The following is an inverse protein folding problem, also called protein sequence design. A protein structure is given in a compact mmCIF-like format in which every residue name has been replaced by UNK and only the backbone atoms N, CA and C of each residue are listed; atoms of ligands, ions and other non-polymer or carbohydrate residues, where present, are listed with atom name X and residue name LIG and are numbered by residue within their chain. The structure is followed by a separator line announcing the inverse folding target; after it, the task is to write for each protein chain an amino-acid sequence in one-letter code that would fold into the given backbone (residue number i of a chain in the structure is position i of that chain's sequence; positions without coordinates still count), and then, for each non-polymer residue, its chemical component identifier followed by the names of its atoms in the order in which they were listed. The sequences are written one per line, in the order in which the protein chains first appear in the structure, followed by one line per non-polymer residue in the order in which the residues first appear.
data_IF_690208174095
#
_entry.id   IF_690208174095
#
_cell.length_a   1.000
_cell.length_b   1.000
_cell.length_c   1.000
_cell.angle_alpha   90.00
_cell.angle_beta   90.00
_cell.angle_gamma   90.00
#
_symmetry.space_group_name_H-M   'P 1'
#
loop_
_entity.id
_entity.type
_entity.pdbx_description
1 polymer ?
#
# COMPACT_ATOMS: atom_id res chain seq x y z
N UNK A 1 13.78 2.22 -16.59
CA UNK A 1 13.40 1.29 -16.51
C UNK A 1 11.85 1.29 -17.36
N UNK A 2 11.75 0.19 -18.17
CA UNK A 2 10.64 -0.16 -18.39
C UNK A 2 9.37 0.00 -17.87
N UNK A 3 8.42 0.80 -18.19
CA UNK A 3 6.94 0.59 -17.34
C UNK A 3 6.23 -0.90 -16.70
N UNK A 4 6.12 -1.34 -15.49
CA UNK A 4 5.66 -2.55 -15.39
C UNK A 4 4.53 -3.02 -16.51
N UNK A 5 4.05 -4.17 -16.41
CA UNK A 5 2.88 -4.01 -17.17
C UNK A 5 1.26 -4.37 -16.29
N UNK A 6 0.48 -4.18 -16.40
CA UNK A 6 -0.70 -4.61 -15.90
C UNK A 6 -1.11 -5.43 -15.31
N UNK A 7 -0.57 -6.72 -16.14
CA UNK A 7 -0.23 -8.40 -16.10
C UNK A 7 0.74 -8.18 -14.87
N UNK A 8 1.74 -7.87 -14.60
CA UNK A 8 2.35 -8.13 -13.78
C UNK A 8 1.64 -7.90 -12.02
N UNK A 9 1.13 -6.03 -11.95
CA UNK A 9 0.83 -5.08 -11.07
C UNK A 9 -0.19 -6.47 -10.83
N UNK A 10 -1.55 -6.83 -11.47
CA UNK A 10 -2.67 -7.79 -11.18
C UNK A 10 -2.11 -9.25 -10.03
N UNK A 11 -0.74 -9.71 -11.14
CA UNK A 11 -0.40 -10.86 -10.78
C UNK A 11 0.61 -10.58 -8.69
N UNK A 12 1.07 -9.48 -9.04
CA UNK A 12 1.71 -9.14 -7.68
C UNK A 12 0.46 -8.83 -6.70
N UNK A 13 -0.43 -8.56 -7.05
CA UNK A 13 -1.78 -8.47 -6.03
C UNK A 13 -2.79 -9.95 -5.60
N UNK A 14 -2.53 -10.31 -6.22
CA UNK A 14 -3.22 -11.60 -6.03
C UNK A 14 -2.31 -12.46 -5.17
N UNK A 15 -0.82 -12.65 -5.80
CA UNK A 15 0.33 -13.61 -5.06
C UNK A 15 0.22 -12.95 -3.79
N UNK A 16 0.57 -11.51 -3.44
CA UNK A 16 0.43 -11.09 -1.94
C UNK A 16 -0.25 -11.45 -1.56
N UNK A 17 -1.87 -10.65 -1.70
CA UNK A 17 -3.06 -11.32 -0.62
C UNK A 17 -3.44 -12.93 -0.63
N UNK A 18 -2.93 -13.30 -1.39
CA UNK A 18 -3.16 -15.29 -1.17
C UNK A 18 -2.08 -15.62 -0.34
N UNK A 19 -1.11 -15.09 -0.24
CA UNK A 19 0.37 -15.34 0.30
C UNK A 19 -0.37 -15.13 2.15
N UNK A 20 -0.43 -13.68 1.93
CA UNK A 20 -0.81 -13.27 3.27
C UNK A 20 -1.92 -13.80 4.27
N UNK A 21 -2.87 -14.31 3.03
CA UNK A 21 -4.30 -14.63 3.66
C UNK A 21 -3.70 -16.22 4.65
N UNK A 22 -2.96 -16.89 4.03
CA UNK A 22 -2.68 -18.21 4.16
C UNK A 22 -1.98 -17.93 5.76
N UNK A 23 -0.83 -17.17 5.68
CA UNK A 23 0.07 -17.07 6.57
C UNK A 23 -0.91 -16.47 8.19
N UNK A 24 -1.75 -15.52 7.64
CA UNK A 24 -2.94 -15.13 8.70
C UNK A 24 -3.59 -16.39 9.31
N UNK A 25 -4.05 -17.04 9.12
CA UNK A 25 -5.07 -18.58 9.00
C UNK A 25 -4.24 -19.17 9.64
N UNK A 26 -2.92 -19.55 9.85
CA UNK A 26 -2.40 -20.34 10.57
C UNK A 26 -1.40 -19.87 11.95
N UNK A 27 -1.55 -18.51 11.50
CA UNK A 27 -0.77 -17.92 12.96
C UNK A 27 -1.84 -18.26 14.26
N UNK A 28 -0.95 -18.71 15.51
CA UNK A 28 -1.67 -18.83 16.88
C UNK A 28 -2.19 -17.58 17.34
N UNK A 29 -3.29 -17.54 18.56
CA UNK A 29 -3.79 -16.52 18.91
C UNK A 29 -3.00 -15.64 20.27
N UNK A 30 -1.99 -15.94 20.13
CA UNK A 30 -0.87 -15.68 20.81
C UNK A 30 -0.07 -14.35 20.11
N UNK A 31 0.57 -15.12 18.56
CA UNK A 31 0.87 -14.63 17.52
C UNK A 31 0.17 -13.44 17.25
N UNK A 32 -1.29 -13.86 17.17
CA UNK A 32 -2.42 -12.67 16.09
C UNK A 32 -2.50 -11.40 17.08
N UNK A 33 -2.08 -11.67 18.82
CA UNK A 33 -2.34 -10.29 19.25
C UNK A 33 -0.71 -10.01 19.62
N UNK A 34 0.13 -10.01 19.16
CA UNK A 34 1.57 -9.55 19.10
C UNK A 34 1.94 -8.65 18.62
N UNK A 35 2.66 -7.38 18.75
CA UNK A 35 2.85 -6.23 18.33
C UNK A 35 4.02 -6.95 16.88
N UNK A 36 3.39 -5.65 15.68
CA UNK A 36 4.07 -6.27 14.64
C UNK A 36 5.31 -5.38 14.87
N UNK A 37 5.99 -4.96 13.05
CA UNK A 37 7.11 -4.04 13.23
C UNK A 37 6.87 -2.48 13.07
N UNK A 38 5.70 -2.61 12.48
CA UNK A 38 4.89 -1.37 12.68
C UNK A 38 4.09 -0.34 13.89
N UNK A 39 5.16 0.19 14.44
CA UNK A 39 4.95 0.80 15.37
C UNK A 39 3.69 1.19 16.01
N UNK A 40 3.30 0.28 17.16
CA UNK A 40 2.20 0.59 18.03
C UNK A 40 0.84 -0.15 17.37
N UNK A 41 1.43 -0.71 16.20
CA UNK A 41 0.68 -1.60 15.54
C UNK A 41 0.36 -3.27 15.91
N UNK A 42 -0.38 -3.93 16.37
CA UNK A 42 -0.41 -5.32 16.09
C UNK A 42 -0.56 -5.91 15.13
N UNK A 43 -0.52 -7.47 14.68
CA UNK A 43 -1.11 -8.20 13.91
C UNK A 43 -2.43 -7.94 13.56
N UNK A 44 -3.14 -8.32 14.66
CA UNK A 44 -4.63 -7.87 14.75
C UNK A 44 -4.65 -6.77 13.73
N UNK A 45 -4.42 -5.65 14.25
CA UNK A 45 -4.55 -4.26 13.58
C UNK A 45 -4.16 -4.28 11.97
N UNK A 46 -3.33 -4.50 11.72
CA UNK A 46 -3.26 -4.31 10.38
C UNK A 46 -3.94 -5.26 9.70
N UNK A 47 -4.29 -6.84 9.82
CA UNK A 47 -4.93 -7.53 9.52
C UNK A 47 -6.77 -6.67 9.18
N UNK A 48 -6.87 -6.27 9.98
CA UNK A 48 -8.12 -5.16 9.99
C UNK A 48 -7.92 -4.06 9.25
N UNK A 49 -6.87 -3.13 9.45
CA UNK A 49 -6.25 -2.38 8.73
C UNK A 49 -6.27 -2.78 6.84
N UNK A 50 -6.00 -3.66 6.81
CA UNK A 50 -5.66 -4.48 5.07
C UNK A 50 -7.45 -4.52 4.44
N UNK A 51 -8.34 -5.76 5.57
CA UNK A 51 -9.23 -5.83 5.36
C UNK A 51 -10.58 -4.68 5.05
N UNK A 52 -10.66 -3.79 5.88
CA UNK A 52 -11.12 -2.35 5.37
C UNK A 52 -10.66 -1.75 4.38
N UNK A 53 -9.60 -1.52 4.21
CA UNK A 53 -8.72 -0.85 3.04
C UNK A 53 -9.18 -1.39 1.81
N UNK A 54 -9.01 -2.83 1.60
CA UNK A 54 -9.62 -3.39 0.04
C UNK A 54 -10.68 -3.17 -0.25
N UNK A 55 -11.76 -2.76 0.31
CA UNK A 55 -13.70 -2.28 -0.45
C UNK A 55 -13.23 -0.81 -0.98
N UNK A 56 -12.62 -0.26 0.15
CA UNK A 56 -12.18 1.62 -0.42
C UNK A 56 -11.16 1.42 -2.14
N UNK A 57 -10.63 0.40 -2.43
CA UNK A 57 -10.03 0.33 -3.52
C UNK A 57 -10.89 0.16 -4.48
N UNK A 58 -11.50 -1.10 -4.35
CA UNK A 58 -12.62 -1.46 -5.56
C UNK A 58 -13.65 -0.70 -5.75
N UNK A 59 -13.80 0.15 -4.59
CA UNK A 59 -14.90 1.06 -4.70
C UNK A 59 -14.79 2.42 -5.75
N UNK A 60 -13.42 3.10 -5.85
CA UNK A 60 -12.51 4.01 -5.93
C UNK A 60 -11.85 3.65 -7.83
N UNK A 61 -11.93 2.55 -7.79
CA UNK A 61 -11.82 2.24 -9.26
C UNK A 61 -13.02 2.12 -9.87
N UNK A 62 -14.16 1.37 -9.40
CA UNK A 62 -15.35 1.82 -9.98
C UNK A 62 -15.77 2.82 -10.14
N UNK A 63 -15.55 3.61 -9.54
CA UNK A 63 -15.70 5.52 -9.35
C UNK A 63 -15.15 5.66 -10.51
N UNK A 64 -13.49 5.45 -10.76
CA UNK A 64 -13.26 6.38 -11.40
C UNK A 64 -13.51 5.76 -13.17
N UNK A 65 -13.81 4.35 -13.20
CA UNK A 65 -14.24 3.98 -14.66
C UNK A 65 -15.47 4.73 -14.86
N UNK A 66 -16.08 4.71 -14.22
CA UNK A 66 -17.29 5.81 -14.24
C UNK A 66 -17.48 7.36 -14.80
N UNK A 67 -16.21 7.62 -14.54
CA UNK A 67 -15.81 8.93 -14.74
C UNK A 67 -15.79 9.95 -13.26
N UNK A 68 -15.99 9.46 -12.35
CA UNK A 68 -15.56 9.91 -11.11
C UNK A 68 -14.27 10.31 -10.23
N UNK A 69 -13.55 11.42 -10.15
CA UNK A 69 -12.20 11.05 -9.62
C UNK A 69 -11.80 12.23 -8.92
N UNK A 70 -13.09 12.45 -7.64
CA UNK A 70 -13.06 13.29 -7.17
C UNK A 70 -13.53 12.52 -5.76
N UNK A 71 -13.24 12.97 -4.44
CA UNK A 71 -13.60 12.53 -3.43
C UNK A 71 -14.48 12.23 -3.38
N UNK A 72 -15.07 10.61 -2.62
CA UNK A 72 -16.11 10.33 -2.04
C UNK A 72 -16.63 10.90 -1.15
N UNK A 73 -18.25 10.96 -0.86
CA UNK A 73 -19.16 11.68 -0.03
C UNK A 73 -18.55 11.51 1.37
N UNK A 74 -18.38 12.41 2.09
CA UNK A 74 -17.47 12.01 3.52
C UNK A 74 -16.02 12.36 3.30
N UNK A 75 -15.35 11.98 2.38
CA UNK A 75 -14.10 12.18 2.00
C UNK A 75 -13.27 13.54 1.33
N UNK A 76 -12.24 14.18 2.31
CA UNK A 76 -11.44 15.44 1.18
C UNK A 76 -10.14 14.46 0.97
N UNK A 77 -9.35 15.38 -0.01
CA UNK A 77 -7.53 15.31 -0.32
C UNK A 77 -7.30 15.61 1.29
N UNK A 78 -6.01 15.01 1.43
CA UNK A 78 -5.23 15.44 2.59
C UNK A 78 -4.04 16.10 2.23
N UNK A 79 -3.57 17.39 2.77
CA UNK A 79 -2.76 18.48 2.31
C UNK A 79 -1.31 17.78 2.55
N UNK A 80 -0.68 17.71 1.74
CA UNK A 80 1.15 17.89 2.00
C UNK A 80 1.56 18.47 3.16
N UNK A 81 2.36 17.00 3.86
CA UNK A 81 3.08 17.21 4.86
C UNK A 81 2.18 17.36 6.48
N UNK A 82 0.46 16.39 6.21
CA UNK A 82 -0.28 16.24 6.87
C UNK A 82 0.05 15.11 7.33
N UNK A 83 -0.11 14.30 8.45
CA UNK A 83 -0.36 13.07 8.67
C UNK A 83 -1.89 12.87 8.58
N UNK A 84 -2.06 12.11 7.60
CA UNK A 84 -3.62 11.39 7.61
C UNK A 84 -3.56 10.41 8.50
N UNK A 85 -4.68 10.33 9.84
CA UNK A 85 -5.08 9.37 10.41
C UNK A 85 -6.08 8.79 9.42
N UNK A 86 -5.79 7.29 10.28
CA UNK A 86 -6.42 6.33 9.15
C UNK A 86 -7.18 5.69 10.13
N UNK A 87 -8.97 5.38 9.66
CA UNK A 87 -9.73 5.15 10.51
C UNK A 87 -9.69 3.83 11.21
N UNK A 88 -9.01 2.72 10.28
CA UNK A 88 -8.68 1.12 10.86
C UNK A 88 -7.70 1.27 11.90
N UNK A 89 -6.75 2.45 11.98
CA UNK A 89 -5.77 2.09 12.59
C UNK A 89 -5.60 1.86 14.15
N UNK A 90 -4.73 1.91 15.23
CA UNK A 90 -4.77 1.32 16.36
C UNK A 90 -5.76 2.42 17.63
N UNK A 91 -5.60 3.48 16.82
CA UNK A 91 -6.45 4.41 17.36
C UNK A 91 -7.96 4.21 17.29
N UNK A 92 -8.54 3.33 16.53
CA UNK A 92 -9.99 2.50 16.05
C UNK A 92 -10.11 1.54 16.95
N UNK A 93 -9.40 0.92 17.84
CA UNK A 93 -9.13 -0.70 18.63
C UNK A 93 -10.24 -0.78 19.25
N UNK A 94 -10.39 0.24 20.34
CA UNK A 94 -11.67 0.81 21.03
C UNK A 94 -13.16 0.19 20.42
N UNK A 95 -13.46 1.25 18.87
CA UNK A 95 -14.52 0.48 18.34
C UNK A 95 -14.76 -0.66 17.39
N UNK A 96 -13.27 -1.38 17.30
CA UNK A 96 -13.18 -2.44 16.43
C UNK A 96 -14.19 -3.67 17.51
N UNK A 97 -15.00 -4.36 16.74
CA UNK A 97 -16.34 -5.39 16.98
C UNK A 97 -15.92 -6.65 16.31
N UNK A 98 -14.98 -6.71 15.78
CA UNK A 98 -14.59 -7.63 14.63
C UNK A 98 -14.03 -8.53 15.30
N UNK A 99 -14.43 -10.38 14.98
CA UNK A 99 -13.54 -11.17 15.28
C UNK A 99 -12.40 -11.36 14.72
N UNK A 100 -11.68 -12.52 14.91
CA UNK A 100 -10.51 -12.54 13.70
C UNK A 100 -11.30 -13.26 12.60
N UNK A 101 -12.11 -14.02 12.78
CA UNK A 101 -12.91 -14.82 11.67
C UNK A 101 -13.27 -13.80 11.05
N UNK A 102 -14.07 -12.69 11.14
CA UNK A 102 -14.71 -11.60 10.63
C UNK A 102 -13.61 -10.90 9.44
N UNK A 103 -12.77 -10.70 10.29
CA UNK A 103 -11.32 -9.86 9.56
C UNK A 103 -10.79 -10.78 8.49
N UNK A 104 -10.68 -11.85 8.56
CA UNK A 104 -10.09 -12.96 7.32
C UNK A 104 -11.35 -12.91 6.41
N UNK A 105 -12.23 -13.25 6.72
CA UNK A 105 -13.48 -13.05 5.75
C UNK A 105 -13.65 -12.18 4.86
N UNK A 106 -14.00 -11.05 5.78
CA UNK A 106 -13.83 -9.17 4.96
C UNK A 106 -12.42 -9.29 4.04
N UNK A 107 -11.01 -9.34 4.71
CA UNK A 107 -10.38 -9.80 3.70
C UNK A 107 -10.43 -10.45 2.35
N UNK A 108 -10.91 -11.89 2.54
CA UNK A 108 -10.67 -12.84 1.78
C UNK A 108 -11.75 -12.17 0.43
N UNK A 109 -12.91 -12.00 0.70
CA UNK A 109 -13.96 -11.62 0.39
C UNK A 109 -14.09 -9.99 -0.86
N UNK A 110 -13.36 -9.21 -0.05
CA UNK A 110 -12.51 -7.81 -0.29
C UNK A 110 -11.68 -8.16 -1.58
N UNK A 111 -10.68 -8.75 -1.30
CA UNK A 111 -9.79 -9.25 -2.45
C UNK A 111 -10.49 -9.97 -3.70
N UNK A 112 -11.17 -10.69 -3.36
CA UNK A 112 -12.18 -11.61 -4.68
C UNK A 112 -13.16 -10.30 -5.45
N UNK A 113 -13.57 -9.68 -4.39
CA UNK A 113 -14.43 -8.62 -5.31
C UNK A 113 -13.23 -7.54 -5.77
N UNK A 114 -11.89 -7.20 -5.60
CA UNK A 114 -11.32 -6.03 -6.23
C UNK A 114 -10.67 -6.74 -7.62
N UNK A 115 -10.41 -8.35 -6.85
CA UNK A 115 -9.75 -9.27 -8.47
C UNK A 115 -11.15 -9.03 -9.65
N UNK A 116 -12.09 -9.11 -9.12
CA UNK A 116 -13.46 -9.22 -10.57
C UNK A 116 -13.40 -7.69 -10.91
N UNK A 117 -13.32 -6.71 -10.07
CA UNK A 117 -13.31 -5.29 -10.67
C UNK A 117 -12.24 -5.10 -11.61
N UNK A 118 -10.98 -5.60 -11.48
CA UNK A 118 -9.83 -5.44 -11.83
C UNK A 118 -9.87 -6.44 -13.26
N UNK A 119 -10.43 -7.38 -13.22
CA UNK A 119 -10.82 -8.33 -14.40
C UNK A 119 -11.76 -7.27 -15.23
N UNK A 120 -12.67 -6.96 -14.74
CA UNK A 120 -13.48 -6.43 -15.71
C UNK A 120 -12.70 -4.53 -16.55
N UNK A 121 -11.35 -4.32 -15.67
CA UNK A 121 -11.47 -3.18 -17.03
C UNK A 121 -10.86 -3.03 -18.54
N UNK A 122 -10.91 -2.63 -19.00
CA UNK A 122 -10.20 -2.32 -20.25
C UNK A 122 -8.95 -1.74 -20.30
N UNK A 123 -8.54 -2.14 -21.09
CA UNK A 123 -6.85 -0.95 -21.50
C UNK A 123 -7.25 0.36 -21.08
N UNK A 124 -8.17 1.48 -21.89
CA UNK A 124 -7.93 2.17 -21.50
C UNK A 124 -8.61 2.89 -20.17
N UNK A 125 -9.02 2.10 -19.10
CA UNK A 125 -9.65 2.19 -18.01
C UNK A 125 -8.20 2.22 -16.98
N UNK A 126 -7.10 1.60 -16.98
CA UNK A 126 -5.75 1.82 -16.25
C UNK A 126 -5.43 3.29 -16.52
N UNK A 127 -5.71 3.71 -17.38
CA UNK A 127 -5.15 5.09 -17.58
C UNK A 127 -6.22 6.15 -16.84
N UNK A 128 -7.66 5.67 -16.30
CA UNK A 128 -8.29 6.79 -16.06
C UNK A 128 -7.94 7.64 -14.46
N UNK A 129 -8.10 8.72 -14.38
CA UNK A 129 -8.21 9.08 -13.32
C UNK A 129 -9.01 8.73 -12.16
N UNK A 130 -8.30 8.29 -11.06
CA UNK A 130 -8.88 7.78 -9.50
C UNK A 130 -8.58 7.97 -8.37
N UNK A 131 -9.12 8.55 -7.63
CA UNK A 131 -9.16 8.99 -6.31
C UNK A 131 -8.09 8.47 -5.48
N UNK A 132 -7.76 8.93 -4.87
CA UNK A 132 -6.59 8.81 -3.75
C UNK A 132 -6.60 9.85 -2.59
N UNK A 133 -6.40 9.78 -1.10
CA UNK A 133 -6.37 10.77 -0.72
C UNK A 133 -5.28 11.66 -0.58
N UNK A 134 -4.56 11.55 -1.40
CA UNK A 134 -3.44 12.36 -1.73
C UNK A 134 -3.38 13.28 -2.74
N UNK A 135 -3.93 12.81 -3.98
CA UNK A 135 -4.14 12.91 -4.91
C UNK A 135 -4.70 12.86 -6.05
N UNK A 136 -5.71 13.18 -7.15
CA UNK A 136 -5.83 12.38 -8.17
C UNK A 136 -4.80 11.50 -9.11
N UNK A 137 -4.45 10.09 -9.17
CA UNK A 137 -3.81 8.81 -9.70
C UNK A 137 -4.76 8.25 -11.15
N UNK A 138 -3.65 8.21 -12.37
CA UNK A 138 -3.89 6.65 -12.96
C UNK A 138 -4.47 5.41 -12.28
N UNK A 139 -5.34 4.83 -12.43
CA UNK A 139 -6.01 3.59 -11.43
C UNK A 139 -4.86 2.48 -11.82
N UNK A 140 -3.71 2.32 -12.69
CA UNK A 140 -2.97 1.92 -12.68
C UNK A 140 -1.80 2.00 -11.56
N UNK A 141 -1.74 3.38 -11.05
CA UNK A 141 -0.34 3.90 -10.48
C UNK A 141 -1.09 3.74 -8.82
N UNK A 142 -2.53 3.71 -8.87
CA UNK A 142 -3.56 3.63 -7.69
C UNK A 142 -3.68 2.05 -7.16
N UNK A 143 -3.49 1.24 -7.96
CA UNK A 143 -3.20 -0.30 -7.91
C UNK A 143 -1.86 -0.63 -7.76
N UNK A 144 -0.77 -0.16 -7.59
CA UNK A 144 0.78 -0.17 -7.63
C UNK A 144 0.75 0.01 -6.09
N UNK A 145 -0.18 1.35 -5.23
CA UNK A 145 -0.64 1.41 -3.82
C UNK A 145 -0.98 0.18 -3.42
N UNK A 146 -1.92 -0.55 -3.67
CA UNK A 146 -2.13 -1.35 -2.97
C UNK A 146 -1.03 -2.51 -2.71
N UNK A 147 -0.08 -2.75 -3.72
CA UNK A 147 0.64 -3.61 -3.85
C UNK A 147 1.69 -3.44 -2.41
N UNK A 148 1.96 -1.90 -2.59
CA UNK A 148 2.98 -1.29 -1.19
C UNK A 148 2.20 -1.94 -0.15
N UNK A 149 0.67 -1.30 -0.01
CA UNK A 149 0.14 -1.79 1.33
C UNK A 149 0.13 -3.11 1.90
N UNK A 150 0.07 -4.47 0.55
CA UNK A 150 -0.24 -5.50 0.95
C UNK A 150 1.62 -6.19 1.61
N UNK A 151 2.81 -6.10 0.29
CA UNK A 151 3.70 -6.09 0.56
C UNK A 151 4.56 -5.74 1.81
N UNK A 152 4.38 -4.69 2.31
CA UNK A 152 4.92 -3.80 2.99
C UNK A 152 4.44 -4.74 4.48
N UNK A 153 2.96 -4.29 5.11
CA UNK A 153 2.53 -4.63 5.93
C UNK A 153 2.46 -6.13 6.28
N UNK A 154 2.09 -7.05 5.19
CA UNK A 154 2.78 -8.31 4.82
C UNK A 154 4.14 -8.49 5.63
N UNK A 155 5.08 -7.84 5.82
CA UNK A 155 6.42 -7.83 5.76
C UNK A 155 6.73 -7.52 7.59
N UNK A 156 6.10 -6.81 7.86
CA UNK A 156 5.83 -6.08 9.10
C UNK A 156 5.12 -7.22 10.34
N UNK A 157 4.14 -8.14 9.36
CA UNK A 157 3.76 -8.97 10.43
C UNK A 157 4.78 -10.23 10.44
N UNK A 158 5.09 -10.05 9.38
CA UNK A 158 6.51 -11.65 9.22
C UNK A 158 7.59 -11.23 10.11
N UNK A 159 8.19 -10.12 9.54
CA UNK A 159 9.23 -9.32 10.52
C UNK A 159 9.41 -10.08 11.78
N UNK A 160 8.06 -9.46 12.54
CA UNK A 160 7.82 -9.64 14.24
C UNK A 160 8.06 -10.29 14.51
N UNK A 161 8.08 -11.27 14.10
CA UNK A 161 8.06 -13.63 14.32
C UNK A 161 9.81 -13.96 13.63
N UNK A 162 9.81 -13.90 12.48
CA UNK A 162 10.99 -14.33 11.28
C UNK A 162 11.97 -13.17 11.50
N UNK A 163 12.87 -12.46 11.78
CA UNK A 163 14.01 -11.71 11.23
C UNK A 163 14.55 -11.91 10.45
N UNK A 164 13.97 -12.80 9.51
CA UNK A 164 14.50 -13.70 7.97
C UNK A 164 13.78 -13.19 7.29
N UNK A 165 12.59 -12.60 7.31
CA UNK A 165 11.04 -12.53 6.31
C UNK A 165 11.91 -11.34 5.30
N UNK A 166 11.40 -11.84 4.39
CA UNK A 166 11.52 -11.23 3.22
C UNK A 166 10.79 -10.50 2.15
N UNK A 167 10.58 -9.43 1.50
CA UNK A 167 9.70 -8.95 0.39
C UNK A 167 9.27 -10.10 -0.25
N UNK A 168 8.63 -10.28 -1.18
CA UNK A 168 8.38 -11.20 -2.35
C UNK A 168 9.09 -10.51 -3.84
N UNK A 169 9.49 -11.51 -4.33
CA UNK A 169 9.82 -10.67 -5.96
C UNK A 169 9.86 -10.22 -6.55
N UNK A 170 7.98 -10.72 -6.88
CA UNK A 170 7.19 -10.04 -7.91
C UNK A 170 6.82 -8.65 -7.04
N UNK A 171 6.60 -8.30 -5.95
CA UNK A 171 6.20 -6.84 -4.97
C UNK A 171 7.13 -5.90 -5.33
N UNK A 172 8.79 -6.58 -5.51
CA UNK A 172 9.57 -5.63 -5.68
C UNK A 172 9.61 -4.42 -6.86
N UNK A 173 9.29 -4.86 -7.77
CA UNK A 173 9.16 -3.54 -9.32
C UNK A 173 8.05 -2.90 -9.00
N UNK A 174 7.13 -3.21 -8.60
CA UNK A 174 5.93 -2.22 -8.28
C UNK A 174 6.55 -1.11 -7.37
N UNK A 175 7.11 -1.59 -5.98
CA UNK A 175 7.39 -0.66 -4.96
C UNK A 175 8.39 0.40 -5.12
N UNK A 176 9.26 -0.19 -6.37
CA UNK A 176 10.61 0.46 -7.02
C UNK A 176 10.30 1.63 -7.63
N UNK A 177 9.17 1.47 -8.29
CA UNK A 177 8.45 2.54 -8.93
C UNK A 177 7.87 3.62 -8.22
N UNK A 178 6.91 3.44 -7.31
CA UNK A 178 6.35 4.12 -5.95
C UNK A 178 7.44 5.23 -5.35
N UNK A 179 8.80 4.45 -5.02
CA UNK A 179 9.95 5.18 -4.31
C UNK A 179 9.89 6.71 -4.42
N UNK A 180 9.68 7.42 -5.61
CA UNK A 180 9.70 8.95 -5.85
C UNK A 180 8.26 8.92 -5.36
N UNK A 181 7.27 8.70 -5.08
CA UNK A 181 5.80 8.75 -4.52
C UNK A 181 6.19 8.47 -3.00
N UNK A 182 6.93 7.71 -2.61
CA UNK A 182 6.98 7.80 -0.98
C UNK A 182 7.15 9.37 -0.08
N UNK A 183 8.15 10.28 -1.63
CA UNK A 183 8.53 11.61 -0.96
C UNK A 183 7.50 12.76 -0.67
N UNK A 184 6.22 12.20 -1.54
CA UNK A 184 5.27 13.54 -1.70
C UNK A 184 3.89 12.95 -0.75
N UNK A 185 4.34 11.83 0.31
CA UNK A 185 3.42 11.44 1.42
C UNK A 185 4.42 11.86 2.42
N UNK A 186 5.61 11.45 2.50
CA UNK A 186 6.57 12.11 3.84
C UNK A 186 7.14 13.27 3.48
N UNK A 187 6.95 13.91 2.85
CA UNK A 187 7.87 15.11 2.63
C UNK A 187 7.25 16.46 3.01
N UNK A 188 8.14 16.77 4.32
CA UNK A 188 7.36 18.31 4.61
C UNK A 188 8.52 19.18 3.89
N UNK A 189 7.65 20.47 2.91
CA UNK A 189 8.46 21.51 2.93
C UNK A 189 8.77 22.16 4.08
N UNK A 190 10.12 23.37 3.16
CA UNK A 190 10.56 24.05 4.70
C UNK A 190 11.29 23.49 5.39
N UNK A 191 11.92 22.27 5.27
CA UNK A 191 12.84 21.82 6.18
C UNK A 191 14.40 22.58 5.93
N UNK A 192 15.12 23.22 7.17
CA UNK A 192 16.15 23.74 6.83
C UNK A 192 17.24 22.77 7.12
N UNK A 193 17.62 22.05 5.93
CA UNK A 193 18.88 21.34 5.42
C UNK A 193 19.90 22.08 4.95
N UNK A 194 20.76 21.86 5.63
CA UNK A 194 22.46 22.40 5.57
C UNK A 194 23.10 21.98 4.46
N UNK A 195 22.71 20.57 4.10
CA UNK A 195 23.10 20.26 2.48
C UNK A 195 22.01 19.60 2.29
N UNK A 196 22.16 19.17 0.93
CA UNK A 196 20.74 17.82 0.16
C UNK A 196 20.94 16.85 1.06
N UNK A 197 20.00 16.13 1.55
CA UNK A 197 20.05 14.73 1.76
C UNK A 197 19.59 13.67 0.91
N UNK A 198 20.69 12.74 0.72
CA UNK A 198 20.46 11.76 -0.66
C UNK A 198 20.06 10.24 0.27
N UNK A 199 18.86 9.94 0.17
CA UNK A 199 18.55 8.35 0.20
C UNK A 199 18.49 7.77 -0.86
N UNK A 200 19.29 6.03 -1.15
CA UNK A 200 19.73 5.54 -1.85
C UNK A 200 19.15 4.22 -1.16
N UNK A 201 18.32 3.62 -2.68
CA UNK A 201 17.63 2.49 -2.44
C UNK A 201 18.47 1.88 -3.44
N UNK A 202 19.38 0.48 -2.73
CA UNK A 202 20.25 -0.19 -3.36
C UNK A 202 19.52 -1.82 -2.70
N UNK A 203 18.23 -2.25 -4.17
CA UNK A 203 18.33 -3.42 -4.64
C UNK A 203 19.74 -4.58 -5.03
N UNK A 204 19.72 -5.39 -4.47
CA UNK A 204 20.45 -6.26 -4.73
C UNK A 204 20.15 -7.49 -5.81
N UNK A 205 20.39 -8.69 -6.14
CA UNK A 205 20.46 -9.39 -6.57
C UNK A 205 18.61 -9.83 -6.18
N UNK A 206 17.75 -10.44 -7.69
CA UNK A 206 18.24 -10.51 -8.73
C UNK A 206 17.92 -9.32 -9.45
N UNK A 207 17.51 -8.19 -8.90
CA UNK A 207 17.43 -7.15 -9.55
C UNK A 207 17.83 -5.64 -10.09
N UNK A 208 19.03 -6.26 -9.05
CA UNK A 208 20.50 -5.26 -9.15
C UNK A 208 19.90 -3.76 -9.37
N UNK A 209 18.50 -3.05 -8.92
CA UNK A 209 18.57 -1.39 -9.29
C UNK A 209 18.66 -0.73 -7.85
N UNK A 210 19.44 0.51 -8.79
CA UNK A 210 19.57 1.56 -7.42
C UNK A 210 18.97 2.40 -7.67
N UNK A 211 18.44 3.25 -7.03
CA UNK A 211 17.66 4.62 -7.32
C UNK A 211 17.48 5.55 -5.77
N UNK A 212 18.30 6.54 -6.27
CA UNK A 212 18.77 7.88 -5.30
C UNK A 212 17.53 8.81 -5.00
N UNK A 213 17.16 9.43 -4.32
CA UNK A 213 15.93 10.32 -3.83
C UNK A 213 17.05 11.28 -3.07
N UNK A 214 16.81 12.28 -3.64
CA UNK A 214 17.75 13.59 -3.02
C UNK A 214 16.31 14.86 -2.60
N UNK A 215 16.75 14.87 -1.50
CA UNK A 215 15.79 16.16 -0.77
C UNK A 215 16.91 17.39 0.01
N UNK A 216 16.27 18.42 -1.16
CA UNK A 216 16.95 20.04 -0.99
C UNK A 216 15.83 21.09 -0.57
N UNK A 217 15.67 21.47 1.02
CA UNK A 217 14.87 22.70 1.43
C UNK A 217 13.41 21.80 0.53
N UNK A 218 12.79 23.01 -0.23
CA UNK A 218 11.33 22.84 -0.97
C UNK A 218 11.52 21.96 -1.83
N UNK A 219 12.53 21.30 -2.53
CA UNK A 219 12.24 20.31 -3.53
C UNK A 219 12.97 18.90 -3.19
N UNK A 220 12.27 17.96 -4.41
CA UNK A 220 13.05 16.54 -4.57
C UNK A 220 13.52 16.21 -5.87
N UNK A 221 14.22 15.55 -5.78
CA UNK A 221 14.52 14.88 -7.57
C UNK A 221 15.02 13.27 -7.14
N UNK A 222 14.39 12.41 -8.24
CA UNK A 222 15.01 11.02 -8.22
C UNK A 222 16.04 10.93 -9.13
N UNK A 223 16.82 9.89 -8.78
CA UNK A 223 17.93 9.75 -10.06
C UNK A 223 17.96 8.27 -9.95
N UNK A 224 18.51 7.30 -11.40
CA UNK A 224 18.67 6.31 -11.38
C UNK A 224 19.76 5.81 -10.57
#
# INVERSE_FOLDING_TARGET
MASISTNSIVEAIVSEASSLKTYLENVDEQTWASDSTSDGWTIEDIAFHLSVSVGGWASNITRAVAGHSGPPEGQSFVPSGQRASHPSGPSAREFRQKSRAQILDDFTSGHEHLQNVIGMLSEEDWAKPCFHRRGVLPVKAYLSIQIQELALHGWDIRWGIDSKAELSLSSLPPLLELVPRWIVTAFTPGLDLPVPVRYRFDVSDPLKVRKDLIVSGDIFNTEP
#
